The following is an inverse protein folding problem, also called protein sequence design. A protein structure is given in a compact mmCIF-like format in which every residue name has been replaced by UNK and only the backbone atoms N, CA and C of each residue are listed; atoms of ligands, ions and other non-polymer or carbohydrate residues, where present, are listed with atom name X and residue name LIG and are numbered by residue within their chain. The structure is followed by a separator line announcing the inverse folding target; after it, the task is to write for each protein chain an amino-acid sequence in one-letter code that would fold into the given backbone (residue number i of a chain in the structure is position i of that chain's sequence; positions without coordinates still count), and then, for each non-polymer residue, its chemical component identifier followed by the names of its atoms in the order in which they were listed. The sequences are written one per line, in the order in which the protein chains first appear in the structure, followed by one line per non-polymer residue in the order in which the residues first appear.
data_IF_062106985173
#
_entry.id   IF_062106985173
#
_cell.length_a   1.000
_cell.length_b   1.000
_cell.length_c   1.000
_cell.angle_alpha   90.00
_cell.angle_beta   90.00
_cell.angle_gamma   90.00
#
_symmetry.space_group_name_H-M   'P 1'
#
loop_
_entity.id
_entity.type
_entity.pdbx_description
1 polymer ?
#
# COMPACT_ATOMS: atom_id res chain seq x y z
N UNK A 1 -22.26 0.99 20.29
CA UNK A 1 -20.98 1.69 20.11
C UNK A 1 -20.71 1.99 18.62
N UNK A 2 -21.47 0.97 17.54
CA UNK A 2 -21.03 0.77 16.06
C UNK A 2 -20.51 2.06 15.65
N UNK A 3 -21.90 3.08 15.74
CA UNK A 3 -21.32 4.32 14.36
C UNK A 3 -20.60 5.19 14.88
N UNK A 4 -19.60 5.11 15.98
CA UNK A 4 -18.82 6.06 16.00
C UNK A 4 -17.39 5.83 15.52
N UNK A 5 -17.11 4.07 15.69
CA UNK A 5 -15.99 3.25 14.64
C UNK A 5 -16.10 3.34 13.41
N UNK A 6 -17.69 2.97 12.89
CA UNK A 6 -17.97 2.74 11.13
C UNK A 6 -17.41 4.72 10.86
N UNK A 7 -17.71 5.84 11.78
CA UNK A 7 -17.34 6.97 10.82
C UNK A 7 -16.01 7.02 11.19
N UNK A 8 -15.19 6.83 11.98
CA UNK A 8 -13.89 6.53 12.08
C UNK A 8 -13.34 5.71 11.17
N UNK A 9 -13.58 4.45 10.44
CA UNK A 9 -13.14 3.52 9.79
C UNK A 9 -13.42 4.31 8.47
N UNK A 10 -14.30 4.76 8.19
CA UNK A 10 -15.03 5.37 6.60
C UNK A 10 -13.84 6.49 6.44
N UNK A 11 -13.51 7.64 7.29
CA UNK A 11 -12.39 8.56 7.52
C UNK A 11 -11.08 8.19 7.07
N UNK A 12 -10.86 6.73 7.99
CA UNK A 12 -9.40 6.09 7.44
C UNK A 12 -9.52 5.68 6.04
N UNK A 13 -10.41 4.83 5.84
CA UNK A 13 -10.65 4.15 4.44
C UNK A 13 -10.53 5.02 3.37
N UNK A 14 -11.11 6.66 3.49
CA UNK A 14 -11.07 7.78 2.29
C UNK A 14 -9.29 8.14 2.10
N UNK A 15 -8.54 8.34 3.68
CA UNK A 15 -7.64 8.55 3.58
C UNK A 15 -6.46 7.55 3.39
N UNK A 16 -6.37 6.36 3.59
CA UNK A 16 -6.31 5.28 2.66
C UNK A 16 -6.01 5.25 1.42
N UNK A 17 -7.10 4.76 0.82
CA UNK A 17 -7.73 5.40 -0.41
C UNK A 17 -7.10 6.01 -1.52
N UNK A 18 -7.05 7.70 -0.53
CA UNK A 18 -6.59 8.70 -0.84
C UNK A 18 -4.93 9.03 -1.00
N UNK A 19 -4.73 8.43 -0.17
CA UNK A 19 -2.85 8.15 0.00
C UNK A 19 -2.44 7.33 -1.29
N UNK A 20 -3.24 6.07 -1.23
CA UNK A 20 -2.74 5.43 -2.60
C UNK A 20 -2.97 6.05 -3.79
N UNK A 21 -4.15 6.24 -3.55
CA UNK A 21 -4.34 7.18 -5.26
C UNK A 21 -3.00 8.17 -5.22
N UNK A 22 -2.67 8.88 -4.65
CA UNK A 22 -1.26 9.58 -4.27
C UNK A 22 -0.19 8.88 -4.98
N UNK A 23 0.11 7.95 -4.62
CA UNK A 23 1.29 7.02 -5.19
C UNK A 23 1.06 6.68 -6.65
N UNK A 24 -0.16 6.35 -6.95
CA UNK A 24 -0.43 5.84 -8.27
C UNK A 24 -0.27 6.58 -9.24
N UNK A 25 0.12 6.55 -10.56
CA UNK A 25 0.70 7.24 -11.68
C UNK A 25 -0.93 7.97 -11.91
N UNK A 26 -1.46 8.70 -12.50
CA UNK A 26 -2.64 9.53 -13.27
C UNK A 26 -3.40 8.67 -13.90
N UNK A 27 -4.43 8.09 -13.94
CA UNK A 27 -4.96 7.24 -14.88
C UNK A 27 -5.15 7.61 -16.48
N UNK A 28 -4.56 8.14 -17.28
CA UNK A 28 -3.77 8.20 -18.22
C UNK A 28 -5.26 7.31 -19.65
N UNK A 29 -5.68 8.40 -20.07
CA UNK A 29 -6.55 8.22 -21.16
C UNK A 29 -5.92 7.54 -22.66
N UNK A 30 -6.26 6.69 -23.01
CA UNK A 30 -6.03 6.98 -24.60
C UNK A 30 -6.21 7.31 -25.62
N UNK A 31 -5.01 7.82 -26.28
CA UNK A 31 -4.81 8.80 -27.43
C UNK A 31 -6.66 9.34 -28.10
N UNK A 32 -6.91 9.98 -28.89
CA UNK A 32 -7.76 10.09 -29.94
C UNK A 32 -7.26 9.41 -31.28
N UNK A 33 -5.95 9.86 -31.94
CA UNK A 33 -5.25 9.61 -33.03
C UNK A 33 -4.53 8.71 -32.82
N UNK A 34 -4.65 7.50 -33.26
CA UNK A 34 -3.42 6.17 -33.33
C UNK A 34 -2.08 6.69 -33.78
N UNK A 35 -1.98 7.69 -34.26
CA UNK A 35 -1.13 8.44 -34.89
C UNK A 35 -0.03 8.89 -33.95
N UNK A 36 -0.76 9.34 -32.80
CA UNK A 36 -0.28 10.21 -31.19
C UNK A 36 0.93 9.01 -30.81
N UNK A 37 0.18 8.10 -31.05
CA UNK A 37 1.30 6.56 -30.59
C UNK A 37 2.87 6.55 -30.79
N UNK A 38 3.20 6.69 -30.26
CA UNK A 38 4.75 6.87 -30.99
C UNK A 38 5.41 5.49 -30.19
N UNK A 39 4.85 4.96 -29.02
CA UNK A 39 5.70 3.72 -28.62
C UNK A 39 5.05 2.84 -28.66
N UNK A 40 5.63 1.31 -28.44
CA UNK A 40 5.37 0.40 -28.88
C UNK A 40 4.29 -0.31 -27.80
N UNK A 41 5.33 -0.14 -26.91
CA UNK A 41 4.84 -0.33 -25.19
C UNK A 41 3.42 0.20 -24.96
N UNK A 42 2.88 1.11 -25.28
CA UNK A 42 1.40 2.32 -24.69
C UNK A 42 0.69 1.58 -25.37
N UNK A 43 0.84 1.09 -27.08
CA UNK A 43 0.35 0.56 -28.34
C UNK A 43 -0.39 -0.40 -27.79
N UNK A 44 0.14 -1.65 -27.35
CA UNK A 44 -0.06 -2.72 -26.69
C UNK A 44 -0.77 -2.48 -25.32
N UNK A 45 -1.05 -1.33 -24.13
CA UNK A 45 -1.82 -0.87 -22.90
C UNK A 45 -3.14 -0.44 -24.22
N UNK A 46 -2.98 -0.09 -24.81
CA UNK A 46 -4.21 0.75 -25.34
C UNK A 46 -4.99 -0.78 -25.98
N UNK A 47 -4.10 -1.63 -26.94
CA UNK A 47 -5.00 -2.85 -27.83
C UNK A 47 -5.58 -3.34 -26.52
N UNK A 48 -5.61 -3.83 -25.35
CA UNK A 48 -5.54 -4.85 -23.98
C UNK A 48 -6.45 -4.22 -23.56
N UNK A 49 -6.53 -2.89 -23.18
CA UNK A 49 -7.71 -1.80 -23.29
C UNK A 49 -8.84 -1.84 -23.93
N UNK A 50 -9.25 -1.46 -25.09
CA UNK A 50 -9.89 -1.54 -26.10
C UNK A 50 -10.71 -2.89 -26.32
N UNK A 51 -10.01 -4.45 -26.00
CA UNK A 51 -10.53 -5.52 -26.34
C UNK A 51 -10.86 -5.62 -24.88
N UNK A 52 -10.91 -5.57 -23.63
CA UNK A 52 -11.43 -5.33 -22.26
C UNK A 52 -12.77 -4.65 -22.47
N UNK A 53 -12.88 -3.79 -23.53
CA UNK A 53 -13.81 -2.69 -23.42
C UNK A 53 -14.87 -3.58 -24.58
N UNK A 54 -14.57 -4.07 -25.36
CA UNK A 54 -15.09 -4.69 -26.62
C UNK A 54 -15.79 -5.89 -25.80
N UNK A 55 -14.93 -6.84 -24.87
CA UNK A 55 -15.41 -7.97 -24.59
C UNK A 55 -17.15 -7.68 -23.62
N UNK A 56 -16.61 -6.40 -22.54
CA UNK A 56 -17.56 -6.00 -21.67
C UNK A 56 -18.69 -5.58 -22.42
N UNK A 57 -18.93 -4.68 -23.52
CA UNK A 57 -19.59 -4.58 -24.46
C UNK A 57 -20.43 -5.40 -25.17
N UNK A 58 -19.78 -6.40 -25.89
CA UNK A 58 -20.35 -7.71 -26.12
C UNK A 58 -21.36 -8.24 -25.58
N UNK A 59 -20.73 -8.87 -24.02
CA UNK A 59 -21.02 -9.22 -23.38
C UNK A 59 -23.00 -8.91 -22.84
N UNK A 60 -23.00 -7.25 -22.91
CA UNK A 60 -23.85 -6.56 -22.44
C UNK A 60 -24.79 -6.83 -23.66
N UNK A 61 -24.54 -6.62 -24.78
CA UNK A 61 -25.37 -6.99 -25.97
C UNK A 61 -25.90 -8.07 -25.99
N UNK A 62 -24.78 -9.22 -26.06
CA UNK A 62 -25.38 -10.64 -25.86
C UNK A 62 -26.92 -10.85 -24.61
N UNK A 63 -26.53 -10.09 -23.24
CA UNK A 63 -27.09 -9.89 -22.44
C UNK A 63 -28.77 -9.29 -23.10
N UNK A 64 -28.66 -7.92 -23.52
CA UNK A 64 -29.79 -7.43 -23.92
C UNK A 64 -30.76 -8.08 -25.17
N UNK A 65 -29.81 -9.06 -25.56
CA UNK A 65 -30.56 -10.27 -27.05
C UNK A 65 -31.37 -11.04 -26.43
N UNK A 66 -30.62 -11.76 -25.05
CA UNK A 66 -31.12 -12.65 -24.40
C UNK A 66 -32.40 -12.25 -23.41
N UNK A 67 -32.29 -11.10 -23.11
CA UNK A 67 -33.36 -11.07 -22.19
C UNK A 67 -34.71 -10.21 -22.75
N UNK A 68 -34.31 -9.84 -24.25
CA UNK A 68 -35.80 -9.81 -24.84
C UNK A 68 -36.72 -11.73 -25.29
N UNK A 69 -35.86 -12.27 -25.08
CA UNK A 69 -36.44 -13.60 -25.63
C UNK A 69 -36.62 -14.79 -24.35
N UNK A 70 -35.87 -14.20 -23.31
CA UNK A 70 -37.02 -15.30 -21.97
C UNK A 70 -37.07 -14.32 -21.09
N UNK A 71 -37.91 -14.41 -20.60
CA UNK A 71 -39.12 -14.32 -20.11
C UNK A 71 -39.05 -15.48 -18.71
N UNK A 72 -38.61 -16.21 -18.87
CA UNK A 72 -38.26 -17.26 -17.91
C UNK A 72 -36.71 -17.21 -17.27
N UNK A 73 -36.05 -16.18 -16.35
CA UNK A 73 -35.15 -15.68 -15.99
C UNK A 73 -34.88 -15.18 -14.61
N UNK A 74 -36.01 -15.25 -13.81
CA UNK A 74 -35.40 -14.78 -12.10
C UNK A 74 -34.34 -15.43 -11.64
N UNK A 75 -34.03 -16.60 -12.07
CA UNK A 75 -33.31 -17.44 -11.12
C UNK A 75 -31.65 -17.13 -12.11
N UNK A 76 -31.48 -16.96 -13.38
CA UNK A 76 -30.64 -16.78 -13.67
C UNK A 76 -29.85 -15.62 -13.40
N UNK A 77 -30.83 -14.67 -13.01
CA UNK A 77 -29.87 -12.99 -13.08
C UNK A 77 -29.99 -13.17 -11.27
N UNK A 78 -30.33 -13.99 -10.58
CA UNK A 78 -29.54 -13.97 -9.26
C UNK A 78 -28.01 -14.84 -9.29
N UNK A 79 -28.12 -15.70 -10.12
CA UNK A 79 -26.47 -16.28 -10.14
C UNK A 79 -25.57 -15.53 -10.57
N UNK A 80 -25.70 -14.80 -11.86
CA UNK A 80 -24.47 -13.94 -12.42
C UNK A 80 -24.75 -12.94 -11.73
N UNK A 81 -25.69 -12.06 -10.94
CA UNK A 81 -25.23 -11.38 -10.01
C UNK A 81 -24.68 -11.74 -9.02
N UNK A 82 -24.62 -12.87 -8.59
CA UNK A 82 -23.48 -13.40 -7.85
C UNK A 82 -22.46 -13.67 -7.96
N UNK A 83 -22.51 -14.11 -9.58
CA UNK A 83 -21.12 -14.53 -10.08
C UNK A 83 -20.16 -13.09 -9.99
N UNK A 84 -20.91 -11.83 -11.19
CA UNK A 84 -20.26 -11.00 -11.14
C UNK A 84 -19.83 -10.13 -9.87
N UNK A 85 -20.15 -10.47 -8.89
CA UNK A 85 -20.35 -10.02 -7.40
C UNK A 85 -19.29 -10.93 -6.50
N UNK A 86 -19.00 -12.41 -6.91
CA UNK A 86 -18.06 -13.39 -6.36
C UNK A 86 -16.74 -13.16 -7.30
N UNK A 87 -16.57 -11.89 -8.49
CA UNK A 87 -15.81 -11.85 -9.36
C UNK A 87 -15.21 -10.58 -9.37
N UNK A 88 -15.68 -9.96 -8.43
CA UNK A 88 -15.73 -8.22 -7.70
C UNK A 88 -14.92 -8.83 -6.58
N UNK A 89 -15.19 -9.58 -5.69
CA UNK A 89 -15.02 -9.94 -3.93
C UNK A 89 -13.80 -10.63 -4.68
N UNK A 90 -13.63 -11.54 -5.43
CA UNK A 90 -12.17 -12.20 -5.87
C UNK A 90 -10.93 -11.35 -6.15
N UNK A 91 -11.42 -10.18 -7.12
CA UNK A 91 -10.32 -9.41 -7.54
C UNK A 91 -10.11 -8.27 -6.62
N UNK A 92 -11.29 -8.17 -5.45
CA UNK A 92 -10.86 -7.13 -4.54
C UNK A 92 -10.11 -8.02 -3.18
N UNK A 93 -10.17 -9.28 -3.01
CA UNK A 93 -9.59 -10.24 -2.20
C UNK A 93 -8.01 -10.41 -3.07
N UNK A 94 -8.11 -10.94 -4.39
CA UNK A 94 -6.71 -10.69 -5.05
C UNK A 94 -5.75 -9.59 -5.18
N UNK A 95 -6.35 -8.05 -4.66
CA UNK A 95 -5.54 -6.42 -4.47
C UNK A 95 -5.70 -6.91 -2.75
N UNK A 96 -6.42 -6.80 -2.21
CA UNK A 96 -6.05 -7.12 -0.33
C UNK A 96 -5.15 -8.30 0.07
N UNK A 97 -4.73 -9.72 -1.15
CA UNK A 97 -3.66 -10.63 -1.18
C UNK A 97 -2.84 -9.72 -2.05
N UNK A 98 -2.61 -8.51 -2.26
CA UNK A 98 -1.53 -8.12 -3.11
C UNK A 98 -0.23 -7.75 -1.75
N UNK A 99 0.45 -8.69 -1.41
CA UNK A 99 2.06 -8.39 -0.90
C UNK A 99 1.53 -7.75 0.64
N UNK A 100 1.14 -8.15 1.82
CA UNK A 100 1.21 -7.82 3.17
C UNK A 100 3.18 -8.43 3.50
N UNK A 101 4.07 -8.31 3.26
CA UNK A 101 4.98 -8.42 3.61
C UNK A 101 5.11 -8.23 5.18
N UNK A 102 4.93 -9.08 6.22
CA UNK A 102 4.91 -8.71 7.58
C UNK A 102 6.52 -7.92 7.88
N UNK A 103 6.63 -7.52 7.83
CA UNK A 103 8.06 -6.90 8.21
C UNK A 103 8.39 -6.74 9.76
N UNK A 104 8.80 -7.55 10.70
CA UNK A 104 8.80 -7.40 12.57
C UNK A 104 9.53 -5.59 12.54
N UNK A 105 8.03 -5.49 13.16
CA UNK A 105 8.46 -4.04 13.93
C UNK A 105 8.94 -4.11 14.99
N UNK A 106 9.74 -3.87 15.26
CA UNK A 106 9.71 -3.66 17.26
C UNK A 106 9.08 -2.76 17.66
N UNK A 107 8.50 -3.66 19.02
CA UNK A 107 7.59 -3.06 19.48
C UNK A 107 7.67 -1.95 20.88
N UNK A 108 7.35 -1.01 21.33
CA UNK A 108 7.81 0.37 21.71
C UNK A 108 8.84 0.11 22.90
N UNK A 109 8.59 -1.49 23.46
CA UNK A 109 9.37 -1.37 24.81
C UNK A 109 10.82 -2.00 24.40
N UNK A 110 10.93 -2.62 22.89
CA UNK A 110 12.16 -3.00 22.37
C UNK A 110 13.15 -1.64 21.59
N UNK A 111 11.88 -0.79 21.22
CA UNK A 111 12.86 0.28 20.89
C UNK A 111 13.12 1.40 21.72
N UNK A 112 12.40 1.70 22.89
CA UNK A 112 13.21 2.72 24.52
C UNK A 112 14.41 1.63 24.61
N UNK A 113 14.53 0.08 24.77
CA UNK A 113 15.71 -0.61 25.27
C UNK A 113 16.83 -0.77 23.92
N UNK A 114 16.27 -0.33 23.00
CA UNK A 114 17.80 0.08 21.83
C UNK A 114 18.33 1.56 22.08
N UNK A 115 17.05 2.26 21.75
CA UNK A 115 17.51 4.06 22.08
C UNK A 115 18.08 4.03 23.13
N UNK A 116 18.00 3.56 24.87
CA UNK A 116 19.24 3.32 26.24
C UNK A 116 20.53 3.14 25.74
N UNK A 117 20.25 1.48 24.94
CA UNK A 117 21.50 0.84 24.76
C UNK A 117 22.54 1.88 23.90
N UNK A 118 21.98 2.52 22.91
CA UNK A 118 22.79 3.37 22.10
C UNK A 118 23.47 4.40 22.22
N UNK A 119 22.37 5.22 23.38
CA UNK A 119 22.59 6.67 24.26
C UNK A 119 23.75 6.01 25.04
N UNK A 120 23.94 5.01 25.54
CA UNK A 120 25.02 4.24 26.89
C UNK A 120 26.25 3.98 26.07
N UNK A 121 26.09 3.49 25.25
CA UNK A 121 27.16 3.27 24.09
C UNK A 121 27.81 4.44 23.85
N UNK A 122 27.12 5.62 23.42
CA UNK A 122 27.66 6.85 23.13
C UNK A 122 28.13 7.99 24.09
N UNK A 123 27.34 7.45 25.03
CA UNK A 123 28.32 7.92 26.38
C UNK A 123 29.88 7.63 26.87
N UNK A 124 29.72 6.29 26.92
CA UNK A 124 30.63 5.41 27.15
C UNK A 124 31.87 5.92 25.73
N UNK A 125 31.90 6.11 24.24
CA UNK A 125 32.61 6.41 23.78
C UNK A 125 33.06 7.85 23.98
N UNK A 126 32.22 8.77 24.17
CA UNK A 126 32.37 10.13 24.58
C UNK A 126 33.18 10.25 26.32
N UNK A 127 33.00 9.95 26.55
CA UNK A 127 33.52 9.98 28.06
C UNK A 127 34.38 8.80 29.09
N UNK A 128 34.64 7.95 28.09
CA UNK A 128 35.10 6.69 28.78
C UNK A 128 35.83 6.46 27.82
N UNK A 129 36.43 6.82 26.59
CA UNK A 129 37.40 6.46 25.69
C UNK A 129 38.72 6.40 26.40
N UNK A 130 39.30 5.76 25.95
CA UNK A 130 40.65 5.74 27.04
C UNK A 130 41.67 6.56 27.22
N UNK A 131 41.74 7.15 25.88
CA UNK A 131 42.40 8.59 25.28
C UNK A 131 42.06 9.83 26.54
N UNK A 132 41.11 10.05 26.91
CA UNK A 132 39.84 10.86 27.50
C UNK A 132 40.50 10.49 29.19
N UNK A 133 40.67 9.21 29.55
CA UNK A 133 40.69 9.21 31.11
C UNK A 133 41.65 8.97 31.50
N UNK A 134 43.08 8.68 30.69
CA UNK A 134 44.14 9.18 30.37
C UNK A 134 44.96 10.73 30.62
N UNK A 135 44.58 11.50 30.01
CA UNK A 135 44.35 12.94 30.13
C UNK A 135 43.63 13.59 31.09
N UNK A 136 42.60 13.12 31.72
CA UNK A 136 41.77 13.42 33.19
C UNK A 136 43.24 13.21 34.36
N UNK A 137 43.58 12.18 34.46
CA UNK A 137 44.20 11.24 34.87
C UNK A 137 45.67 12.10 35.21
N UNK A 138 46.34 12.25 33.73
CA UNK A 138 47.14 13.20 33.76
C UNK A 138 47.61 14.69 34.18
N UNK A 139 46.09 15.43 33.96
CA UNK A 139 45.82 16.80 34.62
C UNK A 139 45.94 16.91 35.89
N UNK A 140 45.23 15.55 36.67
CA UNK A 140 44.84 15.55 38.04
C UNK A 140 46.18 15.23 38.74
N UNK A 141 47.46 14.99 37.93
CA UNK A 141 48.49 14.56 38.26
C UNK A 141 49.35 15.35 38.96
N UNK A 142 49.16 16.49 37.35
CA UNK A 142 49.67 17.30 37.20
C UNK A 142 49.42 18.40 38.75
N UNK A 143 47.76 18.46 38.49
CA UNK A 143 46.84 19.47 39.90
C UNK A 143 47.32 19.00 40.95
N UNK A 144 48.15 17.76 41.78
CA UNK A 144 48.86 17.61 42.51
C UNK A 144 47.20 16.64 43.34
N UNK A 145 46.00 16.55 42.81
CA UNK A 145 44.92 16.06 43.52
C UNK A 145 44.71 15.06 43.08
N UNK A 146 44.83 13.66 44.79
CA UNK A 146 44.74 12.64 45.09
C UNK A 146 43.74 12.47 45.74
N UNK A 147 42.33 12.01 45.18
CA UNK A 147 41.27 11.41 45.16
C UNK A 147 40.93 10.16 44.44
#
# INVERSE_FOLDING_TARGET
MARNEEKAQSMLNRFVTMKESENKKPVQRRPYLASECRDLADADKWRHQIMREISRKVRREARRGAAEVVSVGAAKEVLFEEEERKEREREEEEKEREFVVHVPLPDEKEIEKMVLLKKKMELLREYASEDLVQQEKEAKAMLNIHR
#
